data_IF_427554839859
#
_entry.id   IF_427554839859
#
_cell.length_a   1.000
_cell.length_b   1.000
_cell.length_c   1.000
_cell.angle_alpha   90.00
_cell.angle_beta   90.00
_cell.angle_gamma   90.00
#
_symmetry.space_group_name_H-M   'P 1'
#
loop_
_entity.id
_entity.type
_entity.pdbx_description
1 polymer ?
#
# COMPACT_ATOMS: atom_id res chain seq x y z
N UNK A 1 18.29 34.05 -6.21
CA UNK A 1 18.26 32.44 -6.98
C UNK A 1 17.29 31.62 -6.65
N UNK A 2 15.89 31.38 -7.38
CA UNK A 2 14.49 30.89 -6.77
C UNK A 2 15.14 29.46 -6.70
N UNK A 3 14.71 29.02 -5.14
CA UNK A 3 14.51 27.52 -5.00
C UNK A 3 13.46 26.67 -6.11
N UNK A 4 14.40 26.22 -7.05
CA UNK A 4 13.23 25.43 -8.10
C UNK A 4 13.24 23.71 -7.47
N UNK A 5 12.34 23.55 -6.65
CA UNK A 5 12.14 21.99 -5.88
C UNK A 5 12.18 21.11 -7.13
N UNK A 6 12.84 19.91 -7.56
CA UNK A 6 12.91 19.38 -8.26
C UNK A 6 12.44 18.06 -7.61
N UNK A 7 11.70 16.98 -8.52
CA UNK A 7 12.08 15.51 -7.90
C UNK A 7 13.32 14.90 -8.01
N UNK A 8 13.63 14.16 -6.42
CA UNK A 8 14.60 13.10 -6.92
C UNK A 8 14.06 12.13 -7.52
N UNK A 9 15.48 11.09 -8.14
CA UNK A 9 15.06 9.94 -9.05
C UNK A 9 14.29 9.20 -7.99
N UNK A 10 12.98 7.91 -8.00
CA UNK A 10 12.64 7.52 -7.31
C UNK A 10 13.50 6.12 -6.57
N UNK A 11 13.81 5.72 -5.81
CA UNK A 11 14.25 4.35 -5.33
C UNK A 11 13.57 3.31 -6.16
N UNK A 12 14.55 2.31 -5.94
CA UNK A 12 14.42 0.91 -6.53
C UNK A 12 12.88 0.62 -6.02
N UNK A 13 11.99 0.16 -7.01
CA UNK A 13 10.32 -0.55 -6.34
C UNK A 13 10.74 -1.78 -5.68
N UNK A 14 10.13 -1.43 -4.86
CA UNK A 14 10.13 -2.86 -3.22
C UNK A 14 8.92 -3.24 -3.67
N UNK A 15 8.37 -4.54 -3.50
CA UNK A 15 7.63 -5.67 -3.01
C UNK A 15 7.39 -5.61 -1.84
N UNK A 16 6.15 -4.98 -1.24
CA UNK A 16 6.32 -4.93 0.31
C UNK A 16 4.90 -6.10 0.56
N UNK A 17 3.91 -6.40 0.02
CA UNK A 17 2.77 -7.63 -0.29
C UNK A 17 3.04 -8.58 -1.13
N UNK A 18 2.96 -9.66 -1.32
CA UNK A 18 2.72 -10.74 -1.94
C UNK A 18 1.92 -12.34 -1.33
N UNK A 19 2.84 -13.19 -0.82
CA UNK A 19 2.19 -14.58 -0.27
C UNK A 19 1.72 -14.41 0.87
N UNK A 20 0.80 -12.54 1.52
CA UNK A 20 0.09 -12.67 2.86
C UNK A 20 -0.94 -12.09 1.69
N UNK A 21 -1.03 -12.16 0.33
CA UNK A 21 -2.34 -11.85 -0.16
C UNK A 21 -3.01 -13.23 -1.07
N UNK A 22 -2.11 -14.28 -1.22
CA UNK A 22 -2.33 -15.53 -2.01
C UNK A 22 -4.18 -15.98 -1.36
N UNK A 23 -5.10 -15.90 -1.85
CA UNK A 23 -6.52 -16.61 -1.32
C UNK A 23 -7.09 -15.57 0.00
N UNK A 24 -6.40 -14.15 -0.20
CA UNK A 24 -7.22 -13.51 0.60
C UNK A 24 -8.83 -13.39 0.90
N UNK A 25 -9.64 -13.62 1.33
CA UNK A 25 -11.12 -13.56 1.06
C UNK A 25 -11.21 -12.32 0.98
N UNK A 26 -12.64 -12.20 0.56
CA UNK A 26 -13.41 -10.67 0.56
C UNK A 26 -13.69 -9.94 2.02
N UNK A 27 -13.44 -9.37 1.94
CA UNK A 27 -13.92 -8.06 3.08
C UNK A 27 -12.99 -8.45 4.49
N UNK A 28 -11.92 -9.14 4.05
CA UNK A 28 -10.55 -9.39 5.28
C UNK A 28 -9.79 -8.42 4.90
N UNK A 29 -8.54 -8.58 5.77
CA UNK A 29 -7.28 -7.88 5.34
C UNK A 29 -6.00 -8.83 5.34
N UNK A 30 -4.85 -8.82 4.71
CA UNK A 30 -3.71 -9.51 4.90
C UNK A 30 -3.46 -9.71 6.48
N UNK A 31 -2.42 -10.59 6.26
CA UNK A 31 -1.23 -10.30 7.59
C UNK A 31 -0.15 -8.97 7.24
N UNK A 32 0.10 -8.05 8.07
CA UNK A 32 0.97 -6.98 8.24
C UNK A 32 2.27 -7.66 7.12
N UNK A 33 3.12 -6.63 6.49
CA UNK A 33 4.45 -6.85 5.62
C UNK A 33 5.34 -6.83 6.65
N UNK A 34 6.39 -6.83 6.02
CA UNK A 34 7.37 -6.89 7.11
C UNK A 34 7.59 -5.40 7.20
N UNK A 35 8.69 -5.13 8.12
CA UNK A 35 8.93 -3.69 8.32
C UNK A 35 9.70 -2.93 7.43
N UNK A 36 9.20 -1.78 7.36
CA UNK A 36 9.60 -0.52 6.06
C UNK A 36 10.11 0.46 6.45
N UNK A 37 11.59 0.64 6.43
CA UNK A 37 12.48 1.51 7.32
C UNK A 37 12.43 2.99 6.11
N UNK A 38 11.53 4.05 6.38
CA UNK A 38 12.19 5.33 6.07
C UNK A 38 12.88 6.06 6.74
N UNK A 39 13.42 5.64 7.85
CA UNK A 39 14.81 6.02 8.92
C UNK A 39 15.34 6.72 8.39
N UNK A 40 15.91 6.41 6.99
CA UNK A 40 17.26 6.59 6.97
C UNK A 40 16.96 7.48 5.24
N UNK A 41 16.30 7.29 4.79
CA UNK A 41 15.67 7.94 3.49
C UNK A 41 15.42 9.16 3.48
N UNK A 42 14.18 8.90 4.48
CA UNK A 42 12.93 10.40 5.07
C UNK A 42 12.38 10.41 3.66
N UNK A 43 12.04 9.36 2.85
CA UNK A 43 11.35 9.80 2.13
C UNK A 43 9.87 10.34 1.86
N UNK A 44 9.80 11.76 1.19
CA UNK A 44 8.03 12.25 1.92
C UNK A 44 7.10 11.18 0.97
N UNK A 45 6.98 10.76 -0.02
CA UNK A 45 6.18 10.14 -1.18
C UNK A 45 6.26 8.91 -1.38
N UNK A 46 4.97 7.87 -1.88
CA UNK A 46 5.43 7.05 -2.49
C UNK A 46 4.26 6.24 -3.57
N UNK A 47 4.39 6.44 -4.42
CA UNK A 47 3.64 5.35 -5.33
C UNK A 47 3.66 4.20 -5.04
N UNK A 48 2.27 3.75 -5.17
CA UNK A 48 1.90 2.55 -4.77
C UNK A 48 1.30 1.61 -6.25
N UNK A 49 1.89 0.34 -6.34
CA UNK A 49 1.12 -0.69 -7.76
C UNK A 49 1.03 -1.49 -7.08
N UNK A 50 -0.42 -1.82 -7.09
CA UNK A 50 -0.94 -3.36 -6.48
C UNK A 50 -1.56 -3.56 -7.83
N UNK A 51 -0.89 -5.32 -7.76
CA UNK A 51 -1.08 -6.22 -9.28
C UNK A 51 -1.95 -7.37 -8.43
N UNK A 52 -3.30 -7.45 -8.79
CA UNK A 52 -4.09 -8.87 -9.28
C UNK A 52 -3.64 -9.62 -9.59
N UNK A 53 -3.91 -11.06 -9.47
CA UNK A 53 -4.05 -11.67 -10.66
C UNK A 53 -5.69 -12.16 -10.99
N UNK A 54 -5.87 -12.58 -11.79
CA UNK A 54 -6.92 -12.88 -12.64
C UNK A 54 -8.13 -13.10 -11.42
N UNK A 55 -9.25 -12.19 -11.26
CA UNK A 55 -10.39 -12.29 -10.51
C UNK A 55 -11.62 -11.75 -11.27
N UNK A 56 -12.86 -12.23 -10.32
CA UNK A 56 -13.82 -11.07 -11.24
C UNK A 56 -14.58 -10.40 -10.34
N UNK A 57 -14.26 -9.20 -9.88
CA UNK A 57 -14.55 -8.15 -9.03
C UNK A 57 -16.06 -7.87 -8.83
N UNK A 58 -16.76 -7.57 -7.96
CA UNK A 58 -18.14 -7.21 -8.24
C UNK A 58 -17.95 -5.31 -8.56
N UNK A 59 -19.30 -5.01 -8.55
CA UNK A 59 -19.70 -3.44 -9.11
C UNK A 59 -19.29 -2.61 -7.37
N UNK A 60 -18.19 -1.89 -7.81
CA UNK A 60 -17.84 -0.71 -6.53
C UNK A 60 -16.64 -1.64 -5.93
N UNK A 61 -16.20 -2.64 -6.41
CA UNK A 61 -14.68 -3.23 -5.84
C UNK A 61 -13.32 -2.57 -5.86
N UNK A 62 -12.88 -2.63 -4.58
CA UNK A 62 -11.66 -1.73 -4.44
C UNK A 62 -10.89 -2.37 -3.62
N UNK A 63 -9.29 -2.48 -3.59
CA UNK A 63 -8.55 -2.18 -2.07
C UNK A 63 -8.04 -1.32 -1.43
N UNK A 64 -7.86 -1.28 -0.31
CA UNK A 64 -7.96 -0.42 1.00
C UNK A 64 -6.40 -0.63 1.26
N UNK A 65 -5.47 0.32 1.47
CA UNK A 65 -3.92 0.35 2.05
C UNK A 65 -4.11 0.43 3.75
N UNK A 66 -3.57 -0.44 4.37
CA UNK A 66 -3.52 0.53 5.70
C UNK A 66 -1.86 0.56 6.30
N UNK A 67 -1.55 1.78 7.17
CA UNK A 67 -0.57 1.67 7.30
C UNK A 67 -0.22 1.59 8.78
N UNK A 68 0.56 1.03 9.36
CA UNK A 68 0.36 0.84 11.09
C UNK A 68 1.65 1.50 11.60
N UNK A 69 2.13 2.74 11.98
CA UNK A 69 3.07 3.36 11.90
C UNK A 69 3.79 2.88 13.46
N UNK A 70 5.27 2.59 13.98
CA UNK A 70 6.04 2.42 14.94
C UNK A 70 6.49 3.55 15.71
N UNK A 71 6.10 4.14 16.61
CA UNK A 71 6.27 5.53 17.41
C UNK A 71 7.98 5.31 17.71
N UNK A 72 7.97 4.22 18.25
CA UNK A 72 9.42 4.11 19.17
C UNK A 72 10.18 3.04 18.21
N UNK A 73 9.75 2.44 17.31
CA UNK A 73 10.80 2.36 16.22
C UNK A 73 10.87 0.50 16.41
N UNK A 74 9.95 -0.11 17.38
CA UNK A 74 9.95 -1.49 17.66
C UNK A 74 8.51 -1.81 17.78
N UNK A 75 7.35 -1.05 18.83
CA UNK A 75 6.04 -2.06 18.56
C UNK A 75 5.00 -0.98 17.78
N UNK A 76 4.48 -1.74 17.14
CA UNK A 76 3.25 -1.68 16.13
C UNK A 76 2.00 -1.60 16.34
N UNK A 77 0.59 -0.71 16.32
CA UNK A 77 -0.56 -0.87 16.87
C UNK A 77 -1.35 -2.31 17.04
N UNK A 78 -2.07 -2.79 18.24
CA UNK A 78 -2.18 -4.22 18.24
C UNK A 78 -3.75 -3.64 17.49
N UNK A 79 -4.35 -3.16 17.22
CA UNK A 79 -5.77 -3.14 16.49
C UNK A 79 -6.27 -4.70 15.72
N UNK A 80 -7.40 -4.70 16.09
CA UNK A 80 -7.88 -5.49 15.05
C UNK A 80 -8.14 -5.17 13.71
N UNK A 81 -8.69 -6.14 12.65
CA UNK A 81 -9.49 -5.28 11.74
C UNK A 81 -9.78 -4.72 11.59
N UNK A 82 -11.00 -4.52 11.95
CA UNK A 82 -12.18 -4.00 12.29
C UNK A 82 -12.23 -2.96 12.75
N UNK A 83 -11.43 -2.36 13.55
CA UNK A 83 -10.91 -1.51 14.27
C UNK A 83 -10.23 -0.38 13.26
N UNK A 84 -9.29 -0.81 12.62
CA UNK A 84 -8.36 -0.78 11.23
C UNK A 84 -9.70 0.23 10.58
N UNK A 85 -10.43 -0.33 9.83
CA UNK A 85 -11.35 0.17 9.14
C UNK A 85 -12.28 1.16 9.73
N UNK A 86 -12.59 1.48 11.19
CA UNK A 86 -13.23 2.42 11.57
C UNK A 86 -12.02 3.74 11.61
N UNK A 87 -10.45 3.77 11.10
CA UNK A 87 -9.37 4.69 11.56
C UNK A 87 -9.49 5.11 10.22
N UNK A 88 -9.59 6.67 9.89
CA UNK A 88 -9.20 7.27 8.65
C UNK A 88 -7.76 7.43 8.77
N UNK A 89 -7.19 8.15 9.92
CA UNK A 89 -5.77 8.16 10.43
C UNK A 89 -4.68 7.23 9.40
N UNK A 90 -5.35 5.82 9.89
CA UNK A 90 -4.12 4.49 9.49
C UNK A 90 -4.59 4.38 7.95
N UNK A 91 -5.46 4.76 7.21
CA UNK A 91 -6.13 4.73 5.62
C UNK A 91 -4.94 5.02 5.18
N UNK A 92 -4.10 4.43 4.39
CA UNK A 92 -2.70 5.00 3.36
C UNK A 92 -3.58 5.86 1.62
N UNK A 93 -4.59 4.80 1.57
CA UNK A 93 -5.26 5.26 0.46
C UNK A 93 -6.12 3.70 -0.22
N UNK A 94 -7.18 4.17 -0.76
CA UNK A 94 -8.36 3.32 -1.17
C UNK A 94 -8.35 3.33 -3.19
N UNK A 95 -8.15 2.16 -4.04
CA UNK A 95 -7.94 2.24 -5.07
C UNK A 95 -8.89 1.70 -5.45
N UNK A 96 -9.45 2.08 -6.43
CA UNK A 96 -10.91 1.50 -7.02
C UNK A 96 -10.01 0.02 -8.18
N UNK A 97 -10.92 -0.95 -8.15
CA UNK A 97 -10.23 -2.25 -9.14
C UNK A 97 -11.62 -2.22 -9.80
N UNK A 98 -10.96 -2.52 -11.03
CA UNK A 98 -12.07 -2.46 -12.19
C UNK A 98 -12.95 -3.96 -12.44
N UNK A 99 -13.74 -4.09 -12.80
CA UNK A 99 -14.89 -5.26 -13.08
C UNK A 99 -14.53 -6.25 -14.21
N UNK A 100 -13.69 -5.69 -15.08
CA UNK A 100 -13.37 -6.70 -15.89
C UNK A 100 -12.96 -8.13 -15.66
N UNK A 101 -13.82 -8.96 -15.60
CA UNK A 101 -13.51 -10.37 -15.45
C UNK A 101 -12.22 -10.90 -15.94
N UNK A 102 -11.63 -12.12 -15.48
CA UNK A 102 -10.50 -13.06 -15.74
C UNK A 102 -8.96 -12.63 -16.12
N UNK A 103 -8.89 -11.09 -16.30
CA UNK A 103 -7.63 -10.83 -16.72
C UNK A 103 -7.03 -9.91 -15.45
N UNK A 104 -5.29 -10.09 -14.85
CA UNK A 104 -4.97 -9.65 -14.20
C UNK A 104 -5.15 -8.18 -14.46
N UNK A 105 -5.03 -7.50 -12.76
CA UNK A 105 -5.36 -5.88 -13.06
C UNK A 105 -3.84 -5.53 -12.20
N UNK A 106 -3.70 -4.02 -12.87
CA UNK A 106 -2.51 -3.54 -12.64
C UNK A 106 -3.29 -2.26 -11.71
N UNK A 107 -3.45 -1.51 -10.82
CA UNK A 107 -4.11 -0.30 -10.59
C UNK A 107 -3.05 0.71 -9.57
N UNK A 108 -3.36 1.56 -9.37
CA UNK A 108 -2.02 2.13 -8.89
C UNK A 108 -2.25 4.04 -8.30
N UNK A 109 -1.88 4.07 -6.85
CA UNK A 109 -1.93 5.70 -6.34
C UNK A 109 -0.89 6.21 -6.26
N UNK A 110 -0.59 7.41 -6.72
CA UNK A 110 0.92 7.96 -7.01
C UNK A 110 0.75 9.47 -5.67
N UNK A 111 1.99 9.83 -5.19
CA UNK A 111 1.99 10.88 -4.78
C UNK A 111 1.37 10.80 -3.05
N UNK A 112 1.47 9.63 -2.16
CA UNK A 112 0.69 9.01 -1.31
C UNK A 112 1.74 9.55 0.15
N UNK A 113 1.45 10.42 1.06
CA UNK A 113 2.44 10.75 2.14
C UNK A 113 3.06 9.74 2.74
N UNK A 114 4.08 9.40 3.04
CA UNK A 114 4.75 7.96 3.74
C UNK A 114 5.00 8.77 4.87
N UNK A 115 4.93 8.20 6.58
CA UNK A 115 5.95 8.38 7.93
C UNK A 115 7.61 8.50 7.43
N UNK A 116 7.83 9.34 8.51
CA UNK A 116 9.96 9.28 8.44
C UNK A 116 9.91 8.07 9.02
N UNK A 117 8.98 6.85 9.91
CA UNK A 117 9.58 6.15 10.57
C UNK A 117 9.62 5.02 10.28
N UNK A 118 9.68 3.96 10.78
CA UNK A 118 9.41 2.40 10.87
C UNK A 118 8.27 2.17 10.49
N UNK A 119 7.42 1.17 9.69
CA UNK A 119 6.15 1.21 9.73
C UNK A 119 5.60 0.22 9.02
N UNK A 120 4.64 -0.61 8.60
CA UNK A 120 4.14 -2.00 8.35
C UNK A 120 3.02 -1.89 7.27
N UNK A 121 2.48 -2.23 6.42
CA UNK A 121 1.62 -2.48 5.88
C UNK A 121 0.64 -3.21 5.74
N UNK A 122 -0.71 -3.05 5.54
CA UNK A 122 -2.15 -4.14 5.41
C UNK A 122 -2.87 -4.07 3.88
N UNK A 123 -3.39 -5.12 3.45
CA UNK A 123 -4.34 -5.04 2.50
C UNK A 123 -5.64 -5.36 2.95
N UNK A 124 -6.55 -4.23 2.58
CA UNK A 124 -8.01 -4.77 2.77
C UNK A 124 -8.64 -5.14 1.47
N UNK A 125 -9.33 -6.25 1.39
CA UNK A 125 -9.90 -7.01 0.01
C UNK A 125 -10.95 -6.50 -0.06
N UNK A 126 -11.54 -5.79 -0.49
CA UNK A 126 -13.16 -5.27 -0.93
C UNK A 126 -13.60 -5.60 -2.01
N UNK A 127 -13.14 -6.04 -2.85
CA UNK A 127 -13.22 -6.82 -4.44
C UNK A 127 -14.47 -7.35 -4.89
N UNK A 128 -15.46 -8.08 -3.52
CA UNK A 128 -16.09 -8.50 -3.74
C UNK A 128 -16.27 -10.54 -3.73
N UNK A 129 -14.67 -10.76 -3.92
CA UNK A 129 -14.16 -12.07 -3.96
C UNK A 129 -13.11 -12.68 -3.19
N UNK A 130 -12.98 -13.76 -3.25
CA UNK A 130 -11.00 -13.61 -2.60
C UNK A 130 -10.26 -13.72 -3.79
N UNK A 131 -8.94 -13.10 -3.60
CA UNK A 131 -8.06 -13.08 -4.30
C UNK A 131 -7.23 -14.32 -4.97
N UNK A 132 -6.37 -14.24 -5.99
CA UNK A 132 -6.46 -15.48 -6.67
C UNK A 132 -5.09 -16.45 -5.50
N UNK A 133 -5.40 -17.49 -6.00
CA UNK A 133 -4.09 -18.17 -4.80
C UNK A 133 -2.68 -17.68 -5.08
N UNK A 134 -1.89 -16.95 -6.13
CA UNK A 134 -0.62 -17.03 -6.35
C UNK A 134 -0.84 -15.17 -7.10
N UNK A 135 0.53 -14.60 -7.32
CA UNK A 135 0.71 -13.49 -8.50
C UNK A 135 -0.44 -12.40 -8.02
N UNK A 136 -0.44 -11.51 -6.49
CA UNK A 136 -0.67 -11.04 -5.94
C UNK A 136 0.27 -10.23 -5.76
N UNK A 137 0.35 -8.81 -5.71
CA UNK A 137 1.47 -8.44 -5.09
C UNK A 137 1.06 -6.56 -4.64
N UNK A 138 1.81 -5.71 -3.52
CA UNK A 138 1.63 -4.31 -3.49
C UNK A 138 3.27 -4.04 -3.57
N UNK A 139 3.37 -3.46 -4.55
CA UNK A 139 4.72 -2.62 -4.86
C UNK A 139 5.07 -1.24 -4.15
N UNK A 140 5.98 -0.50 -3.71
CA UNK A 140 6.19 0.82 -3.31
C UNK A 140 7.58 1.05 -4.20
N UNK A 141 7.10 2.44 -4.79
CA UNK A 141 8.25 2.87 -5.33
C UNK A 141 8.11 4.53 -4.49
N UNK A 142 9.63 4.77 -3.60
CA UNK A 142 9.18 5.76 -2.86
C UNK A 142 10.34 7.26 -3.34
N UNK A 143 9.86 8.33 -2.74
CA UNK A 143 10.65 9.06 -3.81
C UNK A 143 10.56 10.63 -2.59
N UNK A 144 11.52 11.38 -3.13
CA UNK A 144 11.35 13.08 -2.23
C UNK A 144 11.51 14.03 -2.97
N UNK A 145 11.46 15.10 -2.80
CA UNK A 145 11.46 16.90 -3.30
C UNK A 145 12.87 17.20 -3.05
N UNK A 146 13.81 17.06 -3.65
CA UNK A 146 14.61 18.23 -3.54
C UNK A 146 14.33 19.78 -3.73
N UNK A 147 14.36 20.66 -2.49
CA UNK A 147 14.37 21.91 -2.71
C UNK A 147 15.62 23.01 -2.86
N UNK A 148 17.01 22.24 -2.86
CA UNK A 148 18.31 22.72 -2.89
C UNK A 148 18.52 22.35 -4.40
N UNK A 149 18.12 23.47 -5.44
CA UNK A 149 18.45 23.84 -6.83
C UNK A 149 20.23 23.86 -6.78
#
# INVERSE_FOLDING_TARGET
>A
MANIGKWNAPSATVTVLSTGLNSLANATMSAASSNIANQTNLDIYVDVEVVLASLSPTTGAFVALYILESIDGTNFPAQSDADLRLTTTQLLVAIPVGTTATTAQRVAARNIVIPPGLFQIKLDNQTGVALAASGNTVKFNAYDVNLNG
#
